data_IF_008072030101
#
_entry.id   IF_008072030101
#
_cell.length_a   1.000
_cell.length_b   1.000
_cell.length_c   1.000
_cell.angle_alpha   90.00
_cell.angle_beta   90.00
_cell.angle_gamma   90.00
#
_symmetry.space_group_name_H-M   'P 1'
#
loop_
_entity.id
_entity.type
_entity.pdbx_description
1 polymer ?
#
# COMPACT_ATOMS: atom_id res chain seq x y z
N UNK A 1 -38.84 -61.79 2.56
CA UNK A 1 -39.12 -63.13 2.22
C UNK A 1 -39.55 -62.91 0.78
N UNK A 2 -39.14 -63.39 -0.04
CA UNK A 2 -39.01 -63.86 -1.33
C UNK A 2 -39.41 -62.64 -2.46
N UNK A 3 -38.71 -62.63 -3.64
CA UNK A 3 -38.93 -63.97 -5.26
C UNK A 3 -39.12 -64.04 -5.62
N UNK A 4 -39.47 -63.42 -6.85
CA UNK A 4 -39.82 -64.14 -8.23
C UNK A 4 -39.70 -64.02 -9.20
N UNK A 5 -38.39 -64.53 -10.17
CA UNK A 5 -37.65 -65.36 -11.44
C UNK A 5 -38.73 -65.52 -12.74
N UNK A 6 -38.66 -65.28 -13.67
CA UNK A 6 -38.61 -66.25 -14.95
C UNK A 6 -39.46 -65.99 -15.59
N UNK A 7 -39.56 -65.38 -16.99
CA UNK A 7 -39.05 -66.85 -17.95
C UNK A 7 -38.56 -66.14 -19.23
N UNK A 8 -37.61 -67.00 -19.77
CA UNK A 8 -37.28 -67.39 -21.18
C UNK A 8 -38.02 -67.97 -22.32
N UNK A 9 -37.60 -68.22 -23.21
CA UNK A 9 -37.28 -68.17 -24.59
C UNK A 9 -37.85 -68.62 -25.74
N UNK A 10 -37.60 -68.57 -27.10
CA UNK A 10 -37.41 -69.30 -28.33
C UNK A 10 -36.12 -68.76 -29.29
N UNK A 11 -35.74 -69.40 -30.31
CA UNK A 11 -34.91 -69.51 -31.03
C UNK A 11 -34.90 -69.58 -32.36
N UNK A 12 -34.12 -69.70 -33.14
CA UNK A 12 -34.23 -70.44 -34.64
C UNK A 12 -34.56 -69.15 -35.56
N UNK A 13 -33.05 -68.72 -37.01
CA UNK A 13 -32.05 -68.82 -37.37
C UNK A 13 -31.55 -68.22 -38.65
N UNK A 14 -30.39 -68.48 -38.98
CA UNK A 14 -30.04 -68.14 -40.66
C UNK A 14 -30.38 -67.38 -41.56
N UNK A 15 -29.52 -66.89 -42.50
CA UNK A 15 -29.50 -65.51 -43.81
C UNK A 15 -28.37 -64.96 -43.75
N UNK A 16 -27.35 -64.89 -44.71
CA UNK A 16 -26.62 -64.06 -44.60
C UNK A 16 -26.84 -63.41 -46.13
N UNK A 17 -26.42 -62.71 -46.91
CA UNK A 17 -25.97 -62.22 -48.77
C UNK A 17 -26.65 -61.09 -49.36
N UNK A 18 -26.56 -59.76 -49.17
CA UNK A 18 -25.74 -59.06 -50.10
C UNK A 18 -26.68 -58.33 -51.48
N UNK A 19 -26.53 -56.77 -50.91
CA UNK A 19 -27.06 -56.25 -52.69
C UNK A 19 -26.93 -54.85 -52.39
N UNK A 20 -25.65 -53.87 -52.66
CA UNK A 20 -24.76 -53.82 -53.30
C UNK A 20 -25.18 -52.88 -54.78
N UNK A 21 -26.46 -51.98 -54.60
CA UNK A 21 -26.27 -50.96 -55.64
C UNK A 21 -26.31 -49.38 -55.35
N UNK A 22 -25.45 -48.78 -54.91
CA UNK A 22 -25.56 -47.42 -55.14
C UNK A 22 -24.07 -46.21 -54.81
N UNK A 23 -23.26 -46.05 -55.41
CA UNK A 23 -22.42 -45.31 -55.40
C UNK A 23 -22.24 -44.98 -56.88
N UNK A 24 -22.46 -43.58 -56.95
CA UNK A 24 -22.09 -42.96 -58.18
C UNK A 24 -22.90 -41.67 -58.42
N UNK A 25 -22.91 -40.13 -58.40
CA UNK A 25 -23.15 -39.10 -58.33
C UNK A 25 -23.12 -38.35 -57.27
N UNK A 26 -22.24 -37.78 -56.21
CA UNK A 26 -21.55 -36.96 -57.32
C UNK A 26 -19.76 -36.54 -56.58
N UNK A 27 -19.23 -36.38 -57.58
CA UNK A 27 -17.26 -36.53 -56.77
C UNK A 27 -17.20 -35.21 -57.97
N UNK A 28 -17.43 -33.96 -57.13
CA UNK A 28 -16.59 -32.53 -57.66
C UNK A 28 -16.64 -31.82 -56.54
N UNK A 29 -15.03 -32.25 -55.07
CA UNK A 29 -14.44 -31.11 -55.09
C UNK A 29 -15.25 -29.83 -54.91
N UNK A 30 -14.25 -29.50 -53.57
CA UNK A 30 -13.90 -28.18 -53.10
C UNK A 30 -13.20 -28.32 -51.79
N UNK A 31 -11.87 -27.58 -52.50
CA UNK A 31 -10.95 -28.14 -51.84
C UNK A 31 -10.65 -27.29 -50.24
N UNK A 32 -10.97 -28.21 -49.32
CA UNK A 32 -10.31 -27.69 -48.11
C UNK A 32 -9.25 -27.68 -47.87
N UNK A 33 -8.79 -26.81 -46.70
CA UNK A 33 -7.10 -26.23 -46.33
C UNK A 33 -6.91 -26.90 -45.59
N UNK A 34 -5.14 -27.16 -45.98
CA UNK A 34 -5.09 -28.58 -45.16
C UNK A 34 -5.05 -27.99 -43.38
N UNK A 35 -5.48 -28.65 -43.11
CA UNK A 35 -5.32 -28.75 -41.33
C UNK A 35 -3.76 -28.60 -41.14
N UNK A 36 -3.15 -27.56 -40.82
CA UNK A 36 -1.89 -27.32 -39.55
C UNK A 36 -2.60 -28.09 -38.55
N UNK A 37 -1.43 -28.69 -37.97
CA UNK A 37 -1.39 -29.25 -36.41
C UNK A 37 -2.80 -28.27 -35.89
N UNK A 38 -3.76 -29.42 -35.59
CA UNK A 38 -4.37 -29.35 -34.43
C UNK A 38 -3.21 -29.36 -32.74
N UNK A 39 -2.62 -27.92 -32.59
CA UNK A 39 -2.21 -28.01 -31.32
C UNK A 39 -3.22 -28.42 -30.53
N UNK A 40 -3.40 -29.85 -30.34
CA UNK A 40 -4.35 -30.59 -28.98
C UNK A 40 -4.08 -29.48 -27.52
N UNK A 41 -5.22 -28.62 -27.05
CA UNK A 41 -4.79 -27.65 -26.40
C UNK A 41 -5.38 -29.15 -25.25
N UNK A 42 -4.22 -29.18 -24.33
CA UNK A 42 -3.74 -30.35 -23.70
C UNK A 42 -4.91 -29.50 -22.51
N UNK A 43 -5.77 -29.70 -21.75
CA UNK A 43 -6.33 -29.07 -20.99
C UNK A 43 -6.12 -29.00 -19.63
N UNK A 44 -5.31 -29.88 -19.44
CA UNK A 44 -4.54 -30.48 -17.93
C UNK A 44 -3.07 -29.25 -18.24
N UNK A 45 -2.47 -29.08 -19.63
CA UNK A 45 -1.81 -28.02 -19.35
C UNK A 45 -1.76 -26.92 -19.16
N UNK A 46 -2.79 -26.56 -19.34
CA UNK A 46 -3.46 -24.92 -19.77
C UNK A 46 -4.08 -24.61 -18.34
N UNK A 47 -5.13 -25.55 -17.55
CA UNK A 47 -5.33 -25.64 -16.11
C UNK A 47 -3.86 -25.60 -14.90
N UNK A 48 -3.10 -25.96 -15.34
CA UNK A 48 -1.34 -25.99 -14.78
C UNK A 48 -1.13 -24.97 -14.95
N UNK A 49 -1.09 -24.05 -16.22
CA UNK A 49 -0.60 -22.51 -16.06
C UNK A 49 -1.57 -21.65 -15.40
N UNK A 50 -2.80 -21.50 -14.75
CA UNK A 50 -3.22 -20.86 -13.77
C UNK A 50 -3.19 -21.22 -12.56
N UNK A 51 -2.75 -22.02 -11.79
CA UNK A 51 -2.43 -22.49 -10.18
C UNK A 51 -0.62 -22.38 -10.60
N UNK A 52 -0.27 -22.07 -8.96
CA UNK A 52 0.65 -21.93 -8.97
C UNK A 52 1.21 -23.24 -7.57
N UNK A 53 2.60 -23.56 -7.27
CA UNK A 53 2.35 -24.64 -6.77
C UNK A 53 1.93 -25.60 -5.08
N UNK A 54 0.89 -24.54 -4.74
CA UNK A 54 0.26 -24.60 -3.58
C UNK A 54 -1.36 -25.02 -4.21
N UNK A 55 -1.44 -24.83 -5.20
CA UNK A 55 -2.55 -25.20 -6.43
C UNK A 55 -3.85 -23.80 -5.73
N UNK A 56 -3.24 -22.72 -5.33
CA UNK A 56 -3.87 -21.39 -5.55
C UNK A 56 -3.78 -20.73 -7.32
N UNK A 57 -4.57 -19.79 -7.47
CA UNK A 57 -4.35 -18.77 -8.76
C UNK A 57 -2.82 -18.64 -8.85
N UNK A 58 -2.27 -18.18 -9.78
CA UNK A 58 -0.98 -17.96 -10.41
C UNK A 58 -0.70 -16.39 -9.68
N UNK A 59 0.36 -16.34 -9.24
CA UNK A 59 0.75 -14.75 -8.83
C UNK A 59 1.52 -14.14 -9.63
N UNK A 60 0.88 -12.73 -10.25
CA UNK A 60 1.84 -12.22 -11.12
C UNK A 60 2.66 -10.90 -10.58
N UNK A 61 2.51 -10.87 -9.80
CA UNK A 61 3.19 -9.79 -9.20
C UNK A 61 4.84 -9.87 -9.38
N UNK A 62 5.61 -8.76 -9.56
CA UNK A 62 6.58 -8.55 -9.80
C UNK A 62 7.65 -7.48 -8.81
N UNK A 63 8.99 -7.22 -9.04
CA UNK A 63 9.45 -5.97 -8.57
C UNK A 63 8.81 -4.82 -8.30
N UNK A 64 8.33 -4.58 -9.49
CA UNK A 64 8.02 -3.14 -9.54
C UNK A 64 6.62 -2.85 -8.97
N UNK A 65 5.55 -3.97 -9.20
CA UNK A 65 4.32 -4.30 -8.16
C UNK A 65 4.58 -3.91 -6.98
N UNK A 66 5.56 -4.49 -6.53
CA UNK A 66 6.22 -4.84 -5.16
C UNK A 66 6.39 -3.05 -5.02
N UNK A 67 6.83 -2.95 -4.92
CA UNK A 67 7.73 -1.37 -4.89
C UNK A 67 6.85 -0.57 -4.77
N UNK A 68 6.26 -0.53 -5.82
CA UNK A 68 4.94 0.10 -5.36
C UNK A 68 3.67 0.19 -4.35
N UNK A 69 3.71 -1.21 -3.69
CA UNK A 69 2.46 -1.64 -3.05
C UNK A 69 3.07 -1.11 -1.48
N UNK A 70 4.40 -1.11 -1.94
CA UNK A 70 5.89 -0.76 -0.27
C UNK A 70 5.75 0.66 -0.36
N UNK A 71 5.78 1.93 -1.72
CA UNK A 71 6.15 3.03 -1.74
C UNK A 71 4.67 3.60 -1.34
N UNK A 72 3.32 2.84 -1.78
CA UNK A 72 2.22 2.83 -1.16
C UNK A 72 1.69 3.12 0.38
N UNK A 73 2.66 1.85 1.11
CA UNK A 73 2.05 1.32 2.58
C UNK A 73 3.30 2.35 2.61
N UNK A 74 4.38 2.97 2.74
CA UNK A 74 4.91 3.16 3.64
C UNK A 74 5.14 5.14 3.14
N UNK A 75 5.29 5.61 1.74
CA UNK A 75 4.82 7.17 1.36
C UNK A 75 3.61 7.36 1.90
N UNK A 76 2.89 7.87 2.99
CA UNK A 76 1.54 7.84 3.30
C UNK A 76 1.69 9.08 4.37
N UNK A 77 0.37 9.23 5.15
CA UNK A 77 0.53 10.64 5.65
C UNK A 77 1.42 10.82 6.84
N UNK A 78 2.47 9.90 7.18
CA UNK A 78 3.34 9.67 7.77
C UNK A 78 4.16 10.84 7.47
N UNK A 79 4.80 11.44 6.35
CA UNK A 79 5.65 12.05 5.91
C UNK A 79 5.14 13.37 5.84
N UNK A 80 4.19 13.63 5.90
CA UNK A 80 3.43 15.54 5.96
C UNK A 80 3.61 15.79 7.89
N UNK A 81 3.97 14.81 8.73
CA UNK A 81 4.48 15.46 10.11
C UNK A 81 6.00 15.54 10.30
N UNK A 82 6.90 14.63 9.59
CA UNK A 82 8.38 15.00 9.56
C UNK A 82 9.34 15.88 9.62
N UNK A 83 8.64 16.94 8.79
CA UNK A 83 9.25 18.38 9.22
C UNK A 83 8.55 19.04 10.76
N UNK A 84 7.77 18.26 11.15
CA UNK A 84 6.96 19.07 12.78
C UNK A 84 8.09 17.84 13.22
N UNK A 85 7.82 16.74 13.26
CA UNK A 85 9.01 15.95 14.19
C UNK A 85 10.29 16.34 14.12
N UNK A 86 10.91 16.64 13.38
CA UNK A 86 12.47 17.12 13.01
C UNK A 86 12.44 18.63 14.08
N UNK A 87 11.50 19.22 13.71
CA UNK A 87 11.31 20.47 14.85
C UNK A 87 11.05 20.01 16.29
N UNK A 88 10.83 18.67 16.39
CA UNK A 88 10.69 18.59 18.13
C UNK A 88 12.23 18.41 18.41
N UNK A 89 13.01 17.45 17.42
CA UNK A 89 14.16 16.70 17.78
C UNK A 89 15.09 17.71 17.40
N UNK A 90 15.65 18.66 16.67
CA UNK A 90 16.31 19.74 15.80
C UNK A 90 17.15 18.90 15.14
N UNK A 91 17.97 19.69 14.62
CA UNK A 91 18.71 19.42 13.34
C UNK A 91 19.73 17.87 13.36
N UNK A 92 20.34 17.37 14.51
CA UNK A 92 21.27 16.34 14.91
C UNK A 92 20.10 15.04 14.80
N UNK A 93 19.37 15.40 15.85
CA UNK A 93 18.61 14.31 16.59
C UNK A 93 17.38 13.24 15.27
N UNK A 94 16.93 14.95 14.70
CA UNK A 94 15.98 14.34 13.59
C UNK A 94 16.59 13.60 12.50
N UNK A 95 17.23 13.63 11.72
CA UNK A 95 17.85 13.04 10.73
C UNK A 95 18.75 11.73 11.06
N UNK A 96 19.02 11.54 12.40
CA UNK A 96 20.00 10.52 12.92
C UNK A 96 18.95 9.54 13.13
N UNK A 97 17.41 9.84 13.62
CA UNK A 97 16.74 8.96 14.28
C UNK A 97 15.82 8.65 12.93
N UNK A 98 15.50 9.17 11.74
CA UNK A 98 15.10 8.91 10.41
C UNK A 98 16.00 7.78 9.63
N UNK A 99 16.88 8.23 9.66
CA UNK A 99 18.01 6.69 9.35
C UNK A 99 18.33 5.62 9.66
N UNK A 100 18.14 6.17 11.41
CA UNK A 100 18.05 5.08 12.46
C UNK A 100 16.80 4.18 12.06
N UNK A 101 15.76 4.21 11.89
CA UNK A 101 14.29 3.62 11.59
C UNK A 101 14.30 3.29 9.99
N UNK A 102 14.86 3.77 9.30
CA UNK A 102 15.33 3.20 8.21
C UNK A 102 15.90 2.38 8.09
N UNK A 103 17.15 1.88 8.94
CA UNK A 103 18.01 0.79 8.75
C UNK A 103 17.52 -0.14 9.60
N UNK A 104 16.60 -0.12 10.80
CA UNK A 104 16.03 -1.45 11.67
C UNK A 104 14.63 -1.81 10.47
N UNK A 105 13.77 -0.88 9.64
CA UNK A 105 12.81 -0.98 8.73
C UNK A 105 13.58 -2.17 7.95
N UNK A 106 14.79 -1.71 7.26
CA UNK A 106 15.46 -2.08 6.01
C UNK A 106 15.73 -3.83 6.69
N UNK A 107 16.21 -3.85 7.85
CA UNK A 107 16.92 -5.06 8.74
C UNK A 107 15.62 -5.85 8.86
N UNK A 108 14.57 -5.55 9.64
CA UNK A 108 13.34 -6.30 9.79
C UNK A 108 12.26 -7.10 8.57
N UNK A 109 12.40 -5.99 8.00
CA UNK A 109 11.83 -6.42 6.55
C UNK A 109 12.42 -7.30 5.80
N UNK A 110 13.62 -7.63 5.97
CA UNK A 110 14.83 -8.48 4.81
C UNK A 110 14.56 -9.99 5.76
N UNK A 111 14.66 -9.70 7.25
CA UNK A 111 14.10 -11.06 7.77
C UNK A 111 12.51 -11.49 7.99
N UNK A 112 11.63 -10.55 7.98
CA UNK A 112 10.19 -10.97 7.96
C UNK A 112 10.35 -11.77 6.43
N UNK A 113 10.86 -11.40 5.46
CA UNK A 113 10.63 -11.53 3.98
C UNK A 113 11.17 -13.37 3.75
N UNK A 114 11.71 -13.61 4.70
CA UNK A 114 12.55 -14.85 4.49
C UNK A 114 11.33 -16.20 5.80
N UNK A 115 10.65 -15.46 6.18
CA UNK A 115 9.73 -15.88 7.25
C UNK A 115 8.10 -16.43 6.17
N UNK A 116 8.47 -15.94 4.85
CA UNK A 116 6.98 -16.28 3.98
C UNK A 116 7.03 -17.66 3.62
N UNK A 117 7.82 -18.25 3.25
CA UNK A 117 7.98 -20.12 3.52
C UNK A 117 8.48 -20.39 4.66
N UNK A 118 7.28 -21.70 5.11
CA UNK A 118 7.97 -22.49 6.25
C UNK A 118 8.53 -23.49 5.67
N UNK A 119 10.21 -23.59 6.79
CA UNK A 119 10.68 -24.73 5.88
C UNK A 119 12.02 -24.42 5.05
N UNK A 120 11.48 -25.07 3.78
CA UNK A 120 12.39 -24.63 2.95
C UNK A 120 11.99 -23.22 2.22
N UNK A 121 13.22 -22.41 1.61
CA UNK A 121 12.32 -21.07 1.43
C UNK A 121 11.84 -20.87 0.21
N UNK A 122 12.56 -22.16 -0.51
CA UNK A 122 11.79 -22.01 -2.38
C UNK A 122 10.15 -23.12 -2.18
N UNK A 123 10.20 -24.00 -1.41
CA UNK A 123 9.34 -25.38 -1.81
C UNK A 123 8.72 -25.59 -0.38
N UNK A 124 8.99 -24.78 0.95
CA UNK A 124 8.31 -24.69 1.71
C UNK A 124 6.63 -23.88 1.81
N UNK A 125 6.03 -24.27 2.62
CA UNK A 125 4.52 -24.37 3.10
C UNK A 125 4.72 -22.16 2.97
N UNK A 126 3.75 -21.93 1.95
CA UNK A 126 3.35 -20.66 1.85
C UNK A 126 2.71 -19.91 3.44
N UNK A 127 3.03 -19.09 3.85
CA UNK A 127 2.48 -18.33 5.14
C UNK A 127 1.55 -17.54 4.07
N UNK A 128 0.33 -16.82 3.79
CA UNK A 128 -0.03 -15.70 3.24
C UNK A 128 -0.41 -14.63 4.14
N UNK A 129 -0.44 -14.71 5.20
CA UNK A 129 -0.47 -13.60 6.35
C UNK A 129 0.67 -13.51 7.09
N UNK A 130 0.86 -12.30 8.08
CA UNK A 130 1.83 -11.79 8.69
C UNK A 130 1.43 -13.16 9.94
N UNK A 131 0.36 -13.07 10.17
CA UNK A 131 -0.16 -14.11 11.67
C UNK A 131 -0.17 -15.27 11.30
N UNK A 132 0.00 -15.65 9.73
CA UNK A 132 0.36 -17.28 9.84
C UNK A 132 1.93 -17.71 9.53
N UNK A 133 2.75 -16.52 9.24
CA UNK A 133 4.12 -16.53 9.74
C UNK A 133 4.58 -16.79 10.92
N UNK A 134 3.54 -16.09 11.77
CA UNK A 134 4.07 -15.90 13.45
C UNK A 134 3.38 -17.36 13.98
N UNK A 135 1.96 -17.97 13.72
CA UNK A 135 1.77 -19.04 13.56
C UNK A 135 2.43 -20.28 13.28
N UNK A 136 3.15 -20.00 11.84
CA UNK A 136 4.27 -21.64 11.53
C UNK A 136 5.54 -21.21 12.51
N UNK A 137 5.86 -20.30 12.75
CA UNK A 137 7.42 -19.96 13.59
C UNK A 137 7.64 -19.90 14.74
N UNK A 138 6.43 -19.34 15.60
CA UNK A 138 6.66 -19.22 16.92
C UNK A 138 5.32 -20.00 18.10
N UNK A 139 4.36 -20.56 17.20
CA UNK A 139 3.40 -20.57 17.98
C UNK A 139 2.49 -19.77 19.21
N UNK A 140 1.76 -20.70 19.49
CA UNK A 140 1.08 -21.08 20.92
C UNK A 140 0.46 -19.04 21.39
N UNK A 141 1.33 -18.55 22.61
CA UNK A 141 0.20 -17.19 22.79
C UNK A 141 1.12 -16.29 22.45
N UNK A 142 2.52 -16.36 21.74
CA UNK A 142 2.93 -15.45 21.02
C UNK A 142 1.77 -14.67 20.17
N UNK A 143 1.02 -15.63 19.05
CA UNK A 143 0.56 -15.38 17.84
C UNK A 143 -0.66 -14.66 18.56
N UNK A 144 -1.32 -14.73 19.50
CA UNK A 144 -2.17 -13.47 20.20
C UNK A 144 -1.62 -12.42 20.62
N UNK A 145 -0.37 -12.26 21.45
CA UNK A 145 0.50 -11.14 21.38
C UNK A 145 0.41 -10.28 19.99
N UNK A 146 1.65 -11.00 19.37
CA UNK A 146 1.61 -10.21 17.68
C UNK A 146 0.25 -9.63 16.73
N UNK A 147 -0.66 -10.41 16.96
CA UNK A 147 -1.63 -10.33 16.51
C UNK A 147 -2.63 -8.92 17.61
N UNK A 148 -2.98 -9.12 18.46
CA UNK A 148 -3.05 -7.55 18.76
C UNK A 148 -2.49 -6.21 18.72
N UNK A 149 -1.05 -6.56 18.93
CA UNK A 149 0.04 -5.46 18.16
C UNK A 149 -0.15 -5.19 16.60
N UNK A 150 -0.53 -6.23 16.02
CA UNK A 150 -0.69 -6.19 13.93
C UNK A 150 -2.15 -5.01 14.36
N UNK A 151 -2.94 -5.42 14.83
CA UNK A 151 -4.11 -4.92 14.44
C UNK A 151 -4.53 -3.97 15.24
N UNK A 152 -3.65 -3.26 16.67
CA UNK A 152 -3.92 -1.94 16.91
C UNK A 152 -2.92 -1.07 16.19
N UNK A 153 -1.92 -1.18 15.71
CA UNK A 153 -1.05 -0.35 14.46
C UNK A 153 -2.20 0.00 13.49
N UNK A 154 -2.48 -1.13 12.79
CA UNK A 154 -3.29 -1.19 11.58
C UNK A 154 -4.66 -0.53 11.60
N UNK A 155 -4.95 -0.54 12.78
CA UNK A 155 -6.50 0.50 13.54
C UNK A 155 -6.03 1.88 14.02
N UNK A 156 -4.63 1.93 14.51
CA UNK A 156 -3.85 3.75 14.69
C UNK A 156 -3.95 4.27 13.08
N UNK A 157 -3.29 3.43 11.74
CA UNK A 157 -3.39 3.74 10.34
C UNK A 157 -4.65 4.25 9.80
N UNK A 158 -5.53 3.50 10.23
CA UNK A 158 -6.67 4.31 9.59
C UNK A 158 -7.33 5.24 10.19
N UNK A 159 -7.12 5.19 11.21
CA UNK A 159 -7.32 6.45 12.00
C UNK A 159 -6.53 7.94 11.02
N UNK A 160 -5.10 7.62 11.22
CA UNK A 160 -3.97 8.46 10.68
C UNK A 160 -4.75 8.94 9.18
N UNK A 161 -4.97 8.38 8.58
CA UNK A 161 -5.58 7.81 7.26
C UNK A 161 -6.67 8.76 6.87
N UNK A 162 -8.10 8.61 7.92
CA UNK A 162 -9.17 9.58 7.93
C UNK A 162 -8.91 11.25 8.39
N UNK A 163 -7.97 10.96 9.39
CA UNK A 163 -7.50 12.52 9.60
C UNK A 163 -6.88 12.88 8.91
N UNK A 164 -5.97 12.44 7.75
CA UNK A 164 -5.08 13.35 6.94
C UNK A 164 -5.99 13.78 5.82
N UNK A 165 -6.90 12.75 5.26
CA UNK A 165 -7.23 12.66 4.15
C UNK A 165 -8.80 13.89 4.13
N UNK A 166 -9.26 13.84 5.60
CA UNK A 166 -10.34 14.82 6.24
C UNK A 166 -9.58 16.40 6.35
N UNK A 167 -8.45 16.32 6.62
CA UNK A 167 -7.78 17.62 6.89
C UNK A 167 -7.24 18.20 5.30
N UNK A 168 -6.77 17.43 4.40
CA UNK A 168 -6.47 18.01 3.06
C UNK A 168 -7.74 17.97 1.85
N UNK A 169 -9.18 17.59 2.23
CA UNK A 169 -10.35 17.70 1.82
C UNK A 169 -10.68 18.79 2.34
N UNK A 170 -10.82 19.48 3.19
CA UNK A 170 -11.17 20.24 4.11
C UNK A 170 -9.80 21.47 3.84
N UNK A 171 -8.56 21.89 3.34
CA UNK A 171 -8.13 22.48 2.93
C UNK A 171 -8.15 22.91 1.82
N UNK A 172 -8.39 22.08 0.89
CA UNK A 172 -9.22 22.35 -1.11
C UNK A 172 -10.56 23.56 -0.96
N UNK A 173 -11.54 23.23 0.25
CA UNK A 173 -12.84 23.75 0.50
C UNK A 173 -12.45 25.36 0.86
N UNK A 174 -11.14 25.07 1.99
CA UNK A 174 -10.95 26.59 2.72
C UNK A 174 -10.25 27.27 1.95
N UNK A 175 -9.09 26.88 1.26
CA UNK A 175 -8.60 27.43 -0.18
C UNK A 175 -9.29 28.32 -0.95
N UNK A 176 -10.19 27.61 -1.75
CA UNK A 176 -11.04 27.94 -2.96
C UNK A 176 -12.36 28.74 -2.04
N UNK A 177 -13.06 28.63 -0.91
CA UNK A 177 -13.37 29.93 -0.22
C UNK A 177 -13.05 31.01 -0.09
N UNK A 178 -11.64 31.45 0.56
CA UNK A 178 -11.07 32.21 1.09
C UNK A 178 -10.57 33.22 -0.45
N UNK A 179 -10.06 32.33 -1.47
CA UNK A 179 -10.01 32.64 -3.21
C UNK A 179 -11.31 33.66 -3.45
N UNK A 180 -12.37 32.75 -3.70
CA UNK A 180 -13.62 33.18 -3.70
C UNK A 180 -13.65 34.57 -2.79
N UNK A 181 -13.37 35.00 -1.74
CA UNK A 181 -14.12 35.77 -1.04
C UNK A 181 -13.40 37.19 -1.80
N UNK A 182 -12.31 36.96 -1.68
CA UNK A 182 -11.36 37.43 -2.26
C UNK A 182 -10.37 38.17 -1.10
N UNK A 183 -10.22 37.19 0.18
CA UNK A 183 -9.47 37.14 1.25
C UNK A 183 -10.22 37.72 2.16
N UNK A 184 -11.40 37.86 2.10
CA UNK A 184 -12.66 38.29 3.07
C UNK A 184 -12.71 37.95 4.54
N UNK A 185 -12.79 36.52 4.07
CA UNK A 185 -13.73 35.50 4.42
C UNK A 185 -12.75 34.82 4.93
N UNK A 186 -12.31 34.55 6.45
CA UNK A 186 -11.57 32.83 6.91
C UNK A 186 -11.77 31.70 6.83
N UNK A 187 -13.09 31.69 6.44
CA UNK A 187 -13.84 30.24 6.08
C UNK A 187 -14.09 29.37 7.27
N UNK A 188 -14.24 29.22 8.12
CA UNK A 188 -14.30 28.33 9.06
C UNK A 188 -14.85 27.00 8.30
N UNK A 189 -14.39 26.03 8.51
CA UNK A 189 -14.85 24.80 8.16
C UNK A 189 -14.33 23.89 9.14
N UNK A 190 -15.34 22.92 9.78
CA UNK A 190 -15.47 21.63 10.57
C UNK A 190 -14.86 20.32 9.66
N UNK A 191 -13.95 19.39 9.79
CA UNK A 191 -13.26 18.39 9.59
C UNK A 191 -14.61 17.12 9.55
N UNK A 192 -15.67 17.05 10.54
CA UNK A 192 -16.30 16.31 10.42
C UNK A 192 -17.22 15.19 10.01
N UNK A 193 -17.50 16.25 8.38
CA UNK A 193 -18.40 15.99 7.35
C UNK A 193 -17.41 15.19 6.71
N UNK A 194 -15.96 15.94 5.95
CA UNK A 194 -15.00 14.86 5.54
C UNK A 194 -14.56 13.18 6.12
N UNK A 195 -14.39 13.59 7.32
CA UNK A 195 -14.13 12.34 8.16
C UNK A 195 -15.35 11.27 7.73
N UNK A 196 -16.62 11.50 7.89
CA UNK A 196 -17.62 10.83 7.37
C UNK A 196 -17.66 10.63 6.01
N UNK A 197 -17.56 10.74 4.70
CA UNK A 197 -17.21 11.14 3.65
C UNK A 197 -16.28 10.27 3.16
N UNK A 198 -14.80 10.12 3.88
CA UNK A 198 -13.83 9.40 3.53
C UNK A 198 -13.80 8.04 3.72
N UNK A 199 -15.10 8.04 5.00
CA UNK A 199 -15.41 6.43 5.82
C UNK A 199 -16.21 5.83 4.92
N UNK A 200 -16.88 6.33 4.25
CA UNK A 200 -18.41 5.77 3.08
C UNK A 200 -17.23 5.18 2.60
N UNK A 201 -16.85 6.61 1.87
CA UNK A 201 -15.84 5.80 0.62
C UNK A 201 -15.10 4.56 0.76
N UNK A 202 -14.24 4.32 2.15
CA UNK A 202 -13.42 3.26 2.19
C UNK A 202 -14.33 2.02 2.30
N UNK A 203 -15.75 1.96 3.45
CA UNK A 203 -16.68 1.06 3.08
C UNK A 203 -16.55 0.60 1.86
N UNK A 204 -17.63 1.34 0.28
CA UNK A 204 -17.43 1.02 -0.53
C UNK A 204 -16.35 0.52 -0.85
N UNK A 205 -15.25 0.41 -1.23
CA UNK A 205 -14.01 0.32 -2.00
C UNK A 205 -13.48 -1.30 -1.17
N UNK A 206 -14.25 -1.28 0.12
CA UNK A 206 -13.80 -2.47 0.89
C UNK A 206 -14.23 -3.71 0.78
N UNK A 207 -15.36 -3.41 -0.34
CA UNK A 207 -16.37 -4.23 -1.17
C UNK A 207 -15.73 -4.86 -2.02
N UNK A 208 -14.52 -4.14 -2.50
CA UNK A 208 -14.35 -4.76 -3.82
C UNK A 208 -13.23 -6.23 -3.49
N UNK A 209 -13.70 -7.93 -3.80
CA UNK A 209 -13.10 -9.05 -3.01
C UNK A 209 -11.74 -9.31 -3.42
N UNK A 210 -11.39 -8.43 -5.09
CA UNK A 210 -9.96 -9.30 -5.75
C UNK A 210 -8.79 -8.19 -5.68
N UNK A 211 -7.61 -8.80 -4.69
CA UNK A 211 -6.65 -8.26 -4.73
C UNK A 211 -5.65 -8.26 -6.29
N UNK A 212 -6.44 -8.96 -7.22
CA UNK A 212 -5.45 -8.59 -8.71
C UNK A 212 -6.48 -8.47 -9.70
N UNK A 213 -7.39 -7.31 -9.03
CA UNK A 213 -8.18 -5.98 -10.20
C UNK A 213 -7.39 -4.58 -9.08
N UNK A 214 -7.29 -4.83 -8.25
CA UNK A 214 -6.14 -3.48 -7.35
C UNK A 214 -4.93 -3.13 -7.91
N UNK A 215 -4.57 -3.99 -8.42
CA UNK A 215 -2.44 -3.48 -8.25
C UNK A 215 -2.67 -1.87 -9.00
N UNK A 216 -3.13 -1.44 -9.85
CA UNK A 216 -3.52 -0.38 -10.88
C UNK A 216 -3.69 0.75 -9.24
N UNK A 217 -4.81 0.65 -8.37
CA UNK A 217 -4.47 1.61 -7.72
C UNK A 217 -3.66 1.82 -6.77
N UNK A 218 -2.81 0.29 -6.34
CA UNK A 218 -1.48 0.82 -5.78
C UNK A 218 -0.48 1.92 -6.56
N UNK A 219 -0.70 1.34 -7.94
CA UNK A 219 0.66 2.64 -8.75
C UNK A 219 -0.03 4.21 -8.97
N UNK A 220 -1.24 3.91 -8.67
CA UNK A 220 -1.86 5.38 -8.85
C UNK A 220 -1.43 5.68 -7.58
N UNK A 221 -1.92 5.55 -6.23
CA UNK A 221 -1.58 5.83 -5.03
C UNK A 221 0.05 6.13 -4.82
N UNK A 222 1.16 5.58 -5.69
CA UNK A 222 2.53 5.85 -5.33
C UNK A 222 2.76 6.71 -6.26
N UNK A 223 1.92 7.30 -7.28
CA UNK A 223 2.15 8.49 -8.16
C UNK A 223 1.90 9.55 -7.17
N UNK A 224 0.45 9.54 -6.58
CA UNK A 224 0.02 10.50 -6.16
C UNK A 224 0.94 10.91 -4.73
N UNK A 225 1.78 9.83 -4.25
CA UNK A 225 2.52 10.07 -3.13
C UNK A 225 3.80 10.71 -3.48
N UNK A 226 4.74 10.70 -4.74
CA UNK A 226 5.18 11.52 -5.08
C UNK A 226 5.08 12.71 -5.29
N UNK A 227 3.58 12.65 -5.84
CA UNK A 227 3.34 13.91 -6.51
C UNK A 227 3.10 15.21 -5.39
N UNK A 228 2.28 14.80 -4.09
CA UNK A 228 2.40 15.79 -2.65
C UNK A 228 3.63 15.82 -2.55
N UNK A 229 4.33 15.22 -2.46
CA UNK A 229 5.64 14.90 -1.75
C UNK A 229 6.71 15.50 -2.19
N UNK A 230 6.47 15.78 -3.29
CA UNK A 230 7.70 16.42 -4.60
C UNK A 230 6.99 18.30 -4.18
N UNK A 231 5.48 18.36 -4.46
CA UNK A 231 5.05 19.68 -4.10
C UNK A 231 5.68 20.53 -2.82
N UNK A 232 5.44 19.58 -2.05
CA UNK A 232 5.74 19.97 -0.32
C UNK A 232 7.50 20.16 -0.03
N UNK A 233 8.36 19.43 -0.58
CA UNK A 233 9.71 19.55 -0.86
C UNK A 233 9.49 21.08 -1.58
N UNK A 234 9.16 21.14 -2.55
CA UNK A 234 9.34 22.34 -3.90
C UNK A 234 8.89 23.49 -3.27
N UNK A 235 7.77 23.47 -2.52
CA UNK A 235 7.23 24.95 -1.61
C UNK A 235 8.12 24.97 -0.31
N UNK A 236 8.77 23.91 0.08
CA UNK A 236 9.96 24.16 1.37
C UNK A 236 11.02 24.46 0.74
N UNK A 237 11.55 24.35 -0.01
CA UNK A 237 12.94 24.67 -0.86
C UNK A 237 12.53 26.55 -1.43
N UNK A 238 11.68 26.65 -1.89
CA UNK A 238 11.39 28.25 -2.50
C UNK A 238 10.69 28.58 -0.80
N UNK A 239 10.33 28.32 0.22
CA UNK A 239 10.44 28.98 1.33
C UNK A 239 12.21 29.09 2.12
N UNK A 240 12.88 28.09 2.17
CA UNK A 240 14.18 28.54 2.31
C UNK A 240 14.64 29.47 1.76
N UNK A 241 14.77 29.88 0.65
CA UNK A 241 15.17 30.88 -0.36
C UNK A 241 14.59 31.99 0.19
N UNK A 242 12.95 32.01 0.17
CA UNK A 242 12.65 33.45 0.30
C UNK A 242 12.89 33.59 1.97
N UNK A 243 13.39 32.78 2.78
CA UNK A 243 13.58 33.36 4.46
C UNK A 243 15.17 33.83 3.89
N UNK A 244 16.05 33.73 3.07
CA UNK A 244 17.92 33.77 2.94
C UNK A 244 18.61 32.80 3.73
N UNK A 245 17.25 31.77 4.29
CA UNK A 245 18.58 31.07 5.32
C UNK A 245 17.72 29.77 5.80
N UNK A 246 18.27 28.54 6.53
CA UNK A 246 18.02 27.41 7.04
C UNK A 246 17.36 28.53 8.34
N UNK A 247 16.58 28.07 9.00
CA UNK A 247 15.52 28.10 9.92
C UNK A 247 16.32 26.66 11.08
N UNK A 248 15.56 26.78 12.27
CA UNK A 248 15.52 25.47 13.20
C UNK A 248 17.01 25.73 14.30
N UNK A 249 16.83 24.79 14.70
CA UNK A 249 17.99 24.94 16.18
C UNK A 249 18.78 23.50 15.90
N UNK A 250 20.03 23.21 16.64
CA UNK A 250 20.29 21.90 16.92
C UNK A 250 19.76 20.94 17.71
N UNK A 251 19.16 21.19 18.93
CA UNK A 251 18.20 20.60 19.66
C UNK A 251 16.38 20.50 19.19
N UNK A 252 16.24 21.13 18.31
CA UNK A 252 15.33 21.26 17.98
C UNK A 252 14.62 21.98 19.11
N UNK A 253 13.00 22.47 19.21
CA UNK A 253 12.43 23.24 20.49
C UNK A 253 13.03 23.46 21.52
N UNK A 254 13.06 24.61 21.89
CA UNK A 254 13.16 25.28 23.23
C UNK A 254 12.32 25.05 24.42
N UNK A 255 12.82 24.80 25.60
CA UNK A 255 12.39 24.86 26.53
C UNK A 255 12.07 26.74 26.78
N UNK A 256 10.61 27.25 26.95
CA UNK A 256 10.41 28.60 27.06
C UNK A 256 9.77 28.92 25.50
N UNK A 257 10.03 28.50 24.52
CA UNK A 257 9.40 28.92 23.45
C UNK A 257 7.85 28.87 23.25
N UNK A 258 7.70 30.06 22.68
CA UNK A 258 5.96 30.11 22.95
C UNK A 258 5.65 29.36 21.61
N UNK A 259 4.82 28.85 21.71
CA UNK A 259 3.74 27.69 20.61
C UNK A 259 2.66 28.29 20.26
N UNK A 260 1.65 27.98 19.50
CA UNK A 260 0.01 28.26 19.49
C UNK A 260 -0.61 27.58 20.60
N UNK A 261 -0.57 26.43 21.21
CA UNK A 261 -0.49 25.82 22.52
C UNK A 261 0.10 26.53 23.70
N UNK A 262 0.46 27.61 24.05
CA UNK A 262 1.11 27.78 24.93
C UNK A 262 3.08 27.94 25.07
N UNK A 263 3.57 27.73 26.14
CA UNK A 263 4.87 27.67 25.96
C UNK A 263 5.55 26.42 26.96
N UNK A 264 6.36 26.38 25.61
CA UNK A 264 7.11 24.87 26.60
C UNK A 264 7.82 24.55 27.11
N UNK A 265 6.79 23.84 28.27
CA UNK A 265 7.41 23.42 29.56
C UNK A 265 8.32 22.23 29.51
N UNK A 266 9.26 21.95 30.67
CA UNK A 266 10.18 20.90 30.33
C UNK A 266 9.51 19.37 29.53
N UNK A 267 8.07 18.90 30.67
CA UNK A 267 7.52 18.58 30.53
C UNK A 267 7.07 17.94 28.55
N UNK A 268 6.35 19.39 28.46
CA UNK A 268 6.19 19.31 27.14
C UNK A 268 6.92 19.10 26.23
N UNK A 269 8.41 19.51 26.56
CA UNK A 269 9.26 19.29 25.39
C UNK A 269 10.00 17.52 25.15
N UNK A 270 9.55 17.15 26.57
CA UNK A 270 10.01 15.74 26.44
C UNK A 270 8.75 14.64 25.48
N UNK A 271 7.76 15.11 25.97
CA UNK A 271 6.63 14.32 25.53
C UNK A 271 5.89 15.02 23.74
N UNK A 272 6.74 15.56 23.72
CA UNK A 272 6.74 16.29 21.90
C UNK A 272 7.85 15.46 21.32
N UNK A 273 9.12 15.55 21.98
CA UNK A 273 10.13 14.26 21.52
C UNK A 273 9.78 12.84 21.53
N UNK A 274 8.91 12.49 22.55
CA UNK A 274 8.54 11.15 22.04
C UNK A 274 7.31 10.67 21.54
N UNK A 275 6.47 11.94 21.39
CA UNK A 275 4.96 12.04 19.75
C UNK A 275 6.55 12.15 18.14
N UNK A 276 7.09 12.98 18.62
CA UNK A 276 8.32 13.19 17.27
C UNK A 276 9.10 11.40 16.92
N UNK A 277 9.33 10.54 17.71
CA UNK A 277 9.68 9.30 17.58
C UNK A 277 8.28 8.42 17.12
N UNK A 278 7.40 8.65 17.86
CA UNK A 278 6.23 8.27 17.39
C UNK A 278 5.75 8.31 15.64
N UNK A 279 6.35 9.37 15.69
CA UNK A 279 5.58 10.05 13.93
C UNK A 279 6.54 9.48 13.46
N UNK A 280 7.77 9.68 13.25
CA UNK A 280 9.08 8.93 12.51
C UNK A 280 8.47 7.18 12.55
N UNK A 281 8.54 6.24 13.48
CA UNK A 281 7.58 5.35 13.37
C UNK A 281 6.56 4.89 12.75
N UNK A 282 5.71 5.76 12.65
CA UNK A 282 4.60 5.69 11.99
C UNK A 282 5.02 5.90 10.27
N UNK A 283 5.93 7.15 9.94
CA UNK A 283 6.48 7.23 8.74
C UNK A 283 6.51 5.72 8.20
N UNK A 284 7.54 4.83 9.21
CA UNK A 284 8.01 3.39 8.28
C UNK A 284 7.09 2.76 8.45
N UNK A 285 5.91 2.45 8.96
CA UNK A 285 5.21 1.46 9.82
C UNK A 285 4.59 0.49 8.10
N UNK A 286 5.38 -0.16 7.54
CA UNK A 286 4.71 -0.84 6.42
C UNK A 286 5.22 -2.42 6.70
N UNK A 287 5.84 -2.97 7.46
CA UNK A 287 5.75 -4.23 7.88
C UNK A 287 5.08 -4.84 8.04
N UNK A 288 3.88 -4.45 8.63
CA UNK A 288 2.31 -5.27 8.92
C UNK A 288 1.94 -5.89 7.58
N UNK A 289 2.19 -5.23 6.37
CA UNK A 289 1.33 -5.59 5.30
C UNK A 289 2.52 -6.40 4.54
N UNK A 290 3.96 -6.37 4.65
CA UNK A 290 5.00 -7.06 3.86
C UNK A 290 4.77 -8.48 3.44
N UNK A 291 4.67 -9.73 4.52
CA UNK A 291 3.61 -10.68 3.75
C UNK A 291 2.68 -10.93 2.78
N UNK A 292 1.74 -10.06 3.30
CA UNK A 292 0.94 -10.15 2.16
C UNK A 292 1.30 -9.33 0.95
N UNK A 293 2.05 -8.34 0.69
CA UNK A 293 2.28 -8.21 -0.19
C UNK A 293 3.52 -8.89 -1.17
N UNK A 294 4.32 -9.54 -0.08
CA UNK A 294 4.98 -10.82 -0.85
C UNK A 294 4.24 -11.79 -1.40
N UNK A 295 3.37 -12.14 -0.69
CA UNK A 295 1.98 -13.37 -1.60
C UNK A 295 1.51 -12.92 -2.83
N UNK A 296 2.02 -11.74 -3.32
CA UNK A 296 1.41 -11.22 -4.51
C UNK A 296 2.51 -12.14 -5.99
N UNK A 297 3.74 -12.28 -5.54
CA UNK A 297 5.35 -11.82 -5.77
C UNK A 297 5.05 -13.47 -6.75
N UNK A 298 4.80 -13.24 -8.04
CA UNK A 298 5.25 -14.69 -9.07
C UNK A 298 6.49 -15.38 -8.83
N UNK A 299 6.79 -16.69 -8.75
CA UNK A 299 7.79 -17.77 -8.57
C UNK A 299 7.69 -18.26 -10.01
N UNK A 300 9.38 -18.30 -10.50
CA UNK A 300 10.66 -18.07 -10.30
C UNK A 300 10.90 -16.86 -10.31
N UNK A 301 11.75 -15.79 -9.91
CA UNK A 301 12.81 -16.49 -8.67
C UNK A 301 11.78 -16.77 -7.56
N UNK A 302 12.72 -17.33 -6.59
CA UNK A 302 12.07 -17.37 -5.32
C UNK A 302 11.63 -15.68 -4.47
N UNK A 303 10.32 -15.44 -3.72
CA UNK A 303 9.38 -14.81 -3.53
C UNK A 303 10.42 -13.45 -2.88
N UNK A 304 10.94 -14.34 -1.78
CA UNK A 304 11.57 -13.27 -0.96
C UNK A 304 13.00 -12.65 -1.70
N UNK A 305 13.65 -13.09 -2.75
CA UNK A 305 14.27 -12.63 -3.33
C UNK A 305 13.92 -11.12 -3.93
N UNK A 306 12.86 -11.79 -4.62
CA UNK A 306 12.21 -10.18 -5.32
C UNK A 306 11.87 -9.11 -4.04
N UNK A 307 11.45 -9.83 -3.30
CA UNK A 307 10.84 -8.43 -2.21
C UNK A 307 12.19 -7.99 -1.12
N UNK A 308 13.24 -8.51 -1.14
CA UNK A 308 14.36 -8.30 -0.68
C UNK A 308 14.53 -6.40 -1.53
N UNK A 309 15.00 -7.17 -3.01
CA UNK A 309 14.98 -6.39 -3.39
C UNK A 309 14.49 -4.87 -3.84
N UNK A 310 13.12 -5.05 -3.80
CA UNK A 310 12.24 -4.19 -3.99
C UNK A 310 11.69 -3.34 -2.65
N UNK A 311 12.47 -4.02 -1.07
CA UNK A 311 12.24 -3.79 -0.35
C UNK A 311 13.50 -2.99 0.07
N UNK A 312 14.45 -2.74 -0.20
CA UNK A 312 15.78 -2.14 -0.62
C UNK A 312 15.45 -0.73 -1.36
N UNK A 313 15.24 -1.31 -2.62
CA UNK A 313 15.07 0.07 -3.48
C UNK A 313 13.85 0.94 -2.92
N UNK A 314 13.08 0.60 -2.11
CA UNK A 314 11.86 1.74 -1.88
C UNK A 314 12.33 2.27 -0.09
N UNK A 315 12.68 1.57 0.59
CA UNK A 315 13.26 1.87 1.67
C UNK A 315 13.91 3.45 1.25
N UNK A 316 15.18 3.14 0.58
CA UNK A 316 16.00 3.70 0.35
C UNK A 316 15.49 5.43 -0.64
N UNK A 317 14.67 4.81 -1.30
CA UNK A 317 13.81 5.93 -2.17
C UNK A 317 13.28 6.90 -1.12
N UNK A 318 12.36 6.25 -0.56
CA UNK A 318 11.98 6.98 0.74
C UNK A 318 12.43 7.27 1.71
N UNK A 319 13.54 6.97 2.50
CA UNK A 319 14.35 7.67 3.32
C UNK A 319 14.87 8.71 2.84
N UNK A 320 15.53 9.34 1.49
CA UNK A 320 15.38 10.16 1.03
C UNK A 320 14.96 11.28 0.87
N UNK A 321 13.20 11.17 0.34
CA UNK A 321 12.81 11.99 -0.12
C UNK A 321 11.98 12.27 1.56
N UNK A 322 12.18 11.45 2.69
CA UNK A 322 11.60 11.67 4.24
C UNK A 322 12.79 12.89 4.43
N UNK A 323 14.14 12.60 4.29
CA UNK A 323 14.56 13.43 5.03
C UNK A 323 14.87 14.68 4.26
N UNK A 324 14.61 14.88 2.78
CA UNK A 324 14.29 15.77 2.12
C UNK A 324 12.98 16.89 2.12
N UNK A 325 11.86 16.34 2.49
CA UNK A 325 10.81 17.15 3.15
C UNK A 325 10.53 17.40 4.58
N UNK A 326 11.40 16.29 5.49
CA UNK A 326 11.78 16.64 6.79
C UNK A 326 12.46 18.10 7.09
N UNK A 327 13.65 17.75 6.32
CA UNK A 327 15.11 18.53 6.78
C UNK A 327 13.91 19.72 5.70
N UNK A 328 13.90 20.02 4.72
CA UNK A 328 13.50 21.52 4.05
C UNK A 328 12.24 22.24 4.29
N UNK A 329 11.25 20.96 5.07
CA UNK A 329 9.81 21.80 6.25
C UNK A 329 10.64 22.48 7.18
N UNK A 330 11.31 21.59 8.23
CA UNK A 330 12.38 21.77 8.69
C UNK A 330 13.02 23.96 9.08
N UNK A 331 13.80 23.62 7.75
CA UNK A 331 14.34 25.00 7.30
C UNK A 331 13.96 25.69 6.82
N UNK A 332 12.22 25.98 6.77
CA UNK A 332 11.16 26.66 6.20
C UNK A 332 10.82 27.09 7.63
N UNK A 333 10.41 26.73 8.45
CA UNK A 333 9.49 26.58 9.18
C UNK A 333 10.02 26.92 10.59
N UNK A 334 11.50 26.39 10.91
CA UNK A 334 11.67 26.41 12.22
C UNK A 334 11.10 25.54 13.20
N UNK A 335 11.32 25.91 14.92
CA UNK A 335 10.51 25.36 15.80
C UNK A 335 8.99 25.55 15.42
N UNK A 336 8.26 26.21 14.56
CA UNK A 336 7.00 26.42 14.18
C UNK A 336 6.44 25.29 13.19
N UNK A 337 7.20 24.27 12.94
CA UNK A 337 7.07 23.77 11.78
C UNK A 337 5.67 22.81 11.83
N UNK A 338 4.69 22.85 11.03
CA UNK A 338 3.52 22.25 11.17
C UNK A 338 3.29 20.67 11.34
N UNK A 339 2.45 20.19 11.79
CA UNK A 339 1.92 19.03 11.67
C UNK A 339 1.96 18.76 11.04
N UNK A 340 1.47 18.76 9.56
CA UNK A 340 0.89 18.60 8.38
C UNK A 340 1.86 19.87 7.73
N UNK A 341 3.00 19.28 6.60
CA UNK A 341 4.01 20.01 5.62
C UNK A 341 3.16 21.59 5.60
N UNK A 342 1.66 20.95 4.44
CA UNK A 342 0.81 21.82 3.35
C UNK A 342 0.16 22.59 4.19
N UNK A 343 -0.08 22.62 5.53
CA UNK A 343 -0.51 23.09 6.12
C UNK A 343 0.12 24.52 6.11
N UNK A 344 1.52 24.51 6.76
CA UNK A 344 2.12 25.92 6.45
C UNK A 344 2.63 26.50 5.79
N UNK A 345 2.07 26.70 4.40
CA UNK A 345 1.86 27.03 3.11
C UNK A 345 1.02 28.03 3.22
N UNK A 346 0.20 27.43 4.26
CA UNK A 346 -1.36 28.37 4.03
C UNK A 346 -1.62 28.90 2.61
N UNK A 347 -2.08 29.74 2.21
CA UNK A 347 -2.91 30.27 1.21
C UNK A 347 -2.11 30.81 0.13
N UNK A 348 -0.65 29.68 -0.64
CA UNK A 348 0.25 29.97 -1.01
C UNK A 348 0.08 30.26 -2.67
N UNK A 349 0.51 31.60 -2.86
CA UNK A 349 0.24 31.77 -4.84
C UNK A 349 1.24 30.79 -5.50
N UNK A 350 0.68 30.31 -6.51
CA UNK A 350 -0.64 30.20 -6.95
C UNK A 350 -1.37 28.75 -6.04
N UNK A 351 -2.60 29.19 -5.45
CA UNK A 351 -3.08 27.86 -4.54
C UNK A 351 -3.65 26.39 -5.32
N UNK A 352 -3.75 26.68 -7.04
CA UNK A 352 -4.15 25.57 -7.02
C UNK A 352 -3.20 24.35 -6.71
N UNK A 353 -1.99 24.87 -6.69
CA UNK A 353 -0.82 23.81 -6.51
C UNK A 353 -0.88 23.09 -5.70
N UNK A 354 -1.42 23.75 -4.18
CA UNK A 354 -1.69 23.42 -2.83
C UNK A 354 -3.03 22.56 -3.23
N UNK A 355 -3.77 22.98 -3.58
CA UNK A 355 -5.24 21.63 -3.67
C UNK A 355 -4.72 20.33 -4.34
N UNK A 356 -3.87 20.79 -5.65
CA UNK A 356 -3.48 19.69 -6.21
C UNK A 356 -2.93 18.46 -5.52
N UNK A 357 -1.85 19.18 -4.24
CA UNK A 357 -1.03 18.12 -3.11
C UNK A 357 -2.01 17.75 -2.44
N UNK A 358 -3.18 18.40 -2.20
CA UNK A 358 -4.26 18.10 -1.56
C UNK A 358 -5.38 16.27 -2.01
N UNK A 359 -5.30 17.22 -3.12
CA UNK A 359 -6.02 15.95 -4.37
C UNK A 359 -5.53 15.08 -4.42
N UNK A 360 -3.93 14.85 -4.07
CA UNK A 360 -3.14 13.90 -4.42
C UNK A 360 -3.10 13.33 -2.96
N UNK A 361 -3.04 14.12 -1.87
CA UNK A 361 -2.90 13.10 -0.32
C UNK A 361 -4.43 12.14 -0.47
N UNK A 362 -5.90 12.38 -0.92
CA UNK A 362 -6.83 11.89 -0.84
C UNK A 362 -6.92 10.92 -1.79
N UNK A 363 -6.75 10.95 -2.62
CA UNK A 363 -6.49 9.65 -3.76
C UNK A 363 -5.37 8.60 -3.04
N UNK A 364 -4.04 9.08 -2.79
CA UNK A 364 -3.09 8.42 -2.40
C UNK A 364 -4.09 7.66 -1.08
N UNK A 365 -4.67 8.10 -0.34
CA UNK A 365 -4.90 7.82 1.12
C UNK A 365 -5.78 6.44 1.01
N UNK A 366 -6.65 6.83 -0.10
CA UNK A 366 -7.71 5.89 -0.41
C UNK A 366 -6.90 4.54 -1.02
N UNK A 367 -5.98 4.56 -1.71
CA UNK A 367 -5.50 3.25 -2.20
C UNK A 367 -4.20 2.98 -1.03
N UNK A 368 -3.92 3.44 0.14
CA UNK A 368 -3.29 3.21 0.83
C UNK A 368 -4.24 2.39 1.75
N UNK A 369 -5.49 2.84 2.24
CA UNK A 369 -6.38 2.57 3.13
C UNK A 369 -6.64 0.73 2.55
N UNK A 370 -7.26 0.97 1.45
CA UNK A 370 -7.37 -0.47 0.60
C UNK A 370 -5.91 -1.64 0.61
N UNK A 371 -4.55 -0.96 0.80
CA UNK A 371 -4.03 -1.88 0.63
C UNK A 371 -3.59 -2.27 2.44
N UNK A 372 -3.67 -1.69 3.27
CA UNK A 372 -3.43 -2.00 4.24
C UNK A 372 -4.92 -2.70 5.04
N UNK A 373 -5.76 -2.52 5.02
CA UNK A 373 -7.18 -2.84 5.81
C UNK A 373 -7.08 -4.38 4.57
N UNK A 374 -6.91 -4.59 3.71
CA UNK A 374 -6.90 -6.13 3.30
C UNK A 374 -6.13 -7.42 3.55
N UNK A 375 -5.11 -6.50 4.19
CA UNK A 375 -3.99 -7.64 5.07
C UNK A 375 -4.15 -7.99 6.02
N UNK A 376 -5.68 -7.20 6.75
CA UNK A 376 -6.06 -7.41 8.06
C UNK A 376 -7.19 -8.27 8.20
N UNK A 377 -7.70 -9.19 7.08
CA UNK A 377 -9.31 -9.54 6.62
C UNK A 377 -8.20 -10.91 6.14
#
# INVERSE_FOLDING_TARGET
MLQRSRTLPSRIHHGAVEERHDIRHYLQVEVQPKVTESEAINPQSSYSKCFDDDGRLKRTGNFWTSASHIITAVIGSGVLSLAWAIAQLGWVAGPSVLLLFALVNLYTSNLLAMCYRSGDPVTGQRNYTYMDAIKANLGGRKVMLCGLVQYFNLFGVAIGYTIASSVSMMAIKRSNCYHKSGGKDPCHMSSNGYMITFGIIEVIFSQIPDFNQVWWLSIVAAIMSFTYSSVGLGLGIGKVVGNGGFKGSLLGISIGTVTHAGTVTPTQKMWRSMQALGAIAFAYSYSLVLIEIQDTIRSPPAEHKTMKKATVFSIALTTVFYLFCGCFGYAAFGDLAPGNLLTGFGFYKPYWLLDIANVAIVVHLVGAFQVCLRAAC
#
